data_IF_794544491693
#
_entry.id   IF_794544491693
#
_cell.length_a   1.000
_cell.length_b   1.000
_cell.length_c   1.000
_cell.angle_alpha   90.00
_cell.angle_beta   90.00
_cell.angle_gamma   90.00
#
_symmetry.space_group_name_H-M   'P 1'
#
loop_
_entity.id
_entity.type
_entity.pdbx_description
1 polymer ?
#
# COMPACT_ATOMS: atom_id res chain seq x y z
N UNK A 1 12.38 -2.58 41.59
CA UNK A 1 11.09 -2.22 40.83
C UNK A 1 11.29 -1.13 39.91
N UNK A 2 12.07 0.16 39.96
CA UNK A 2 12.12 0.58 38.89
C UNK A 2 13.45 0.24 37.62
N UNK A 3 14.00 -0.64 37.60
CA UNK A 3 14.96 -1.71 36.22
C UNK A 3 13.87 -2.48 35.76
N UNK A 4 12.50 -2.69 36.26
CA UNK A 4 12.03 -3.65 35.39
C UNK A 4 10.40 -2.80 34.71
N UNK A 5 10.96 -1.87 35.10
CA UNK A 5 9.39 -0.59 35.04
C UNK A 5 10.14 -0.08 33.70
N UNK A 6 11.84 -0.22 33.78
CA UNK A 6 12.37 0.82 32.45
C UNK A 6 12.94 -0.44 31.07
N UNK A 7 12.89 -1.13 32.02
CA UNK A 7 12.93 -2.32 30.77
C UNK A 7 11.84 -2.97 29.94
N UNK A 8 10.65 -2.48 30.21
CA UNK A 8 9.03 -2.83 29.68
C UNK A 8 8.92 -1.28 28.83
N UNK A 9 9.14 -0.47 29.03
CA UNK A 9 9.58 1.26 28.54
C UNK A 9 10.01 1.22 27.00
N UNK A 10 11.40 0.14 27.50
CA UNK A 10 12.25 0.24 26.35
C UNK A 10 11.73 -0.78 25.15
N UNK A 11 11.34 -1.88 25.98
CA UNK A 11 11.09 -2.96 25.04
C UNK A 11 9.25 -2.88 23.83
N UNK A 12 8.90 -1.24 24.59
CA UNK A 12 7.58 -0.96 24.22
C UNK A 12 7.62 0.27 23.20
N UNK A 13 8.95 0.51 23.29
CA UNK A 13 9.33 1.70 22.62
C UNK A 13 10.29 1.41 21.18
N UNK A 14 10.69 -0.07 21.14
CA UNK A 14 11.26 -0.69 19.65
C UNK A 14 10.27 -0.41 18.80
N UNK A 15 10.22 0.39 17.84
CA UNK A 15 9.04 0.12 16.84
C UNK A 15 9.55 -1.45 15.92
N UNK A 16 8.82 -2.41 16.88
CA UNK A 16 8.66 -3.85 16.16
C UNK A 16 8.59 -2.95 14.50
N UNK A 17 10.03 -3.43 13.85
CA UNK A 17 9.57 -3.16 12.18
C UNK A 17 8.86 -4.41 11.78
N UNK A 18 7.54 -4.18 11.71
CA UNK A 18 6.58 -5.17 11.24
C UNK A 18 6.58 -4.91 9.87
N UNK A 19 6.75 -6.18 9.60
CA UNK A 19 6.80 -6.18 7.72
C UNK A 19 5.76 -6.38 6.91
N UNK A 20 5.37 -5.24 6.30
CA UNK A 20 4.50 -4.63 5.59
C UNK A 20 3.91 -5.94 4.91
N UNK A 21 2.41 -6.24 5.02
CA UNK A 21 2.14 -6.83 4.44
C UNK A 21 0.94 -6.17 2.87
N UNK A 22 1.44 -6.31 1.41
CA UNK A 22 0.77 -6.11 0.33
C UNK A 22 0.24 -6.87 -0.93
N UNK A 23 -0.29 -6.74 -0.94
CA UNK A 23 -0.87 -8.00 -2.19
C UNK A 23 -0.15 -7.75 -3.59
N UNK A 24 0.19 -8.79 -4.47
CA UNK A 24 1.07 -8.59 -5.54
C UNK A 24 -0.19 -9.28 -6.19
N UNK A 25 -0.12 -9.23 -7.80
CA UNK A 25 -0.53 -9.22 -9.39
C UNK A 25 0.07 -10.61 -9.98
N UNK A 26 -0.45 -11.51 -10.45
CA UNK A 26 -0.17 -12.42 -11.27
C UNK A 26 0.19 -11.35 -12.76
N UNK A 27 1.64 -11.34 -13.19
CA UNK A 27 1.55 -11.25 -14.67
C UNK A 27 1.31 -12.34 -15.61
N UNK A 28 0.74 -11.41 -16.34
CA UNK A 28 -0.03 -9.91 -16.75
C UNK A 28 -1.43 -10.04 -16.59
N UNK A 29 -1.70 -9.40 -15.36
CA UNK A 29 -2.83 -9.14 -14.73
C UNK A 29 -3.89 -7.59 -15.74
N UNK A 30 -4.87 -8.49 -16.12
CA UNK A 30 -5.84 -7.69 -16.81
C UNK A 30 -7.04 -7.89 -16.34
N UNK A 31 -7.11 -8.49 -15.03
CA UNK A 31 -8.17 -7.88 -14.36
C UNK A 31 -7.64 -7.92 -12.78
N UNK A 32 -8.67 -6.75 -12.30
CA UNK A 32 -8.39 -6.13 -10.72
C UNK A 32 -8.41 -7.32 -9.54
N UNK A 33 -8.91 -8.87 -10.07
CA UNK A 33 -9.74 -9.87 -9.27
C UNK A 33 -8.04 -10.95 -9.43
N UNK A 34 -7.24 -10.83 -10.22
CA UNK A 34 -5.95 -11.59 -10.31
C UNK A 34 -4.88 -10.89 -9.57
N UNK A 35 -5.05 -9.59 -8.50
CA UNK A 35 -4.17 -9.15 -7.50
C UNK A 35 -4.80 -8.84 -6.26
N UNK A 36 -5.80 -10.26 -5.44
CA UNK A 36 -5.97 -9.84 -4.34
C UNK A 36 -5.89 -11.82 -3.59
N UNK A 37 -5.06 -12.71 -4.76
CA UNK A 37 -5.07 -13.70 -3.71
C UNK A 37 -3.46 -14.00 -2.89
N UNK A 38 -2.39 -13.10 -3.15
CA UNK A 38 -0.99 -13.35 -2.61
C UNK A 38 -0.55 -12.18 -1.83
N UNK A 39 -0.86 -11.90 -0.98
CA UNK A 39 -0.57 -11.30 0.17
C UNK A 39 1.44 -11.68 0.04
N UNK A 40 2.20 -10.54 0.24
CA UNK A 40 3.52 -11.16 0.63
C UNK A 40 4.23 -9.84 1.45
N UNK A 41 5.05 -10.20 2.62
CA UNK A 41 5.77 -9.44 3.18
C UNK A 41 6.77 -8.80 2.68
N UNK A 42 6.87 -7.30 2.96
CA UNK A 42 7.32 -6.56 2.01
C UNK A 42 9.24 -6.28 2.63
N UNK A 43 10.10 -5.72 2.33
CA UNK A 43 11.25 -5.54 3.03
C UNK A 43 11.41 -3.89 3.67
N UNK A 44 11.72 -3.87 4.74
CA UNK A 44 11.69 -3.10 5.83
C UNK A 44 11.88 -1.35 5.04
N UNK A 45 10.93 -0.44 4.94
CA UNK A 45 11.19 1.04 4.39
C UNK A 45 10.60 0.55 2.29
N UNK A 46 9.83 -0.42 2.83
CA UNK A 46 9.35 -0.15 1.32
C UNK A 46 7.72 -0.20 1.92
N UNK A 47 7.32 0.18 0.72
CA UNK A 47 5.24 0.11 0.87
C UNK A 47 4.48 -0.23 0.03
N UNK A 48 2.93 -0.47 0.43
CA UNK A 48 2.45 -0.57 -0.67
C UNK A 48 1.88 -0.33 -2.20
N UNK A 49 2.37 -0.71 -3.46
CA UNK A 49 2.16 -0.10 -4.48
C UNK A 49 0.20 -0.42 -4.91
N UNK A 50 0.14 0.43 -5.75
CA UNK A 50 -0.67 -0.10 -6.40
C UNK A 50 -1.07 0.65 -7.76
N UNK A 51 -0.39 0.07 -9.37
CA UNK A 51 -0.36 1.04 -10.40
C UNK A 51 -1.53 0.41 -11.72
N UNK A 52 -2.19 1.11 -12.32
CA UNK A 52 -2.75 0.91 -13.43
C UNK A 52 -1.84 1.71 -14.57
N UNK A 53 -1.72 0.25 -16.21
CA UNK A 53 -1.31 1.36 -16.95
C UNK A 53 -2.12 0.67 -18.37
N UNK A 54 -2.33 1.53 -19.00
CA UNK A 54 -3.00 1.46 -20.35
C UNK A 54 -2.34 1.82 -21.39
N UNK A 55 -2.61 1.10 -22.37
CA UNK A 55 -1.94 0.94 -23.79
C UNK A 55 -3.22 1.07 -24.73
N UNK A 56 -2.12 2.08 -25.94
CA UNK A 56 -3.91 1.59 -27.16
C UNK A 56 -2.77 1.71 -28.42
N UNK A 57 -3.63 0.86 -29.34
CA UNK A 57 -3.36 0.43 -30.51
C UNK A 57 -4.79 0.76 -31.33
N UNK A 58 -5.02 1.61 -32.12
CA UNK A 58 -6.16 1.54 -33.60
C UNK A 58 -7.66 1.71 -31.90
N UNK A 59 -8.12 0.72 -32.64
CA UNK A 59 -9.98 0.85 -30.97
C UNK A 59 -9.13 -0.03 -30.22
N UNK A 60 -8.25 -1.14 -30.17
CA UNK A 60 -7.51 -1.81 -28.94
C UNK A 60 -7.36 -0.84 -27.59
N UNK A 61 -7.88 -1.22 -26.71
CA UNK A 61 -7.44 -0.77 -25.68
C UNK A 61 -7.21 -1.35 -24.43
N UNK A 62 -5.81 -1.96 -23.79
CA UNK A 62 -5.46 -2.76 -22.84
C UNK A 62 -5.23 -1.98 -22.00
N UNK A 63 -5.97 -2.83 -20.66
CA UNK A 63 -5.33 -1.84 -19.02
C UNK A 63 -4.90 -3.09 -18.31
N UNK A 64 -4.03 -2.81 -18.23
CA UNK A 64 -2.90 -4.00 -17.01
C UNK A 64 -2.68 -3.39 -15.69
N UNK A 65 -3.05 -4.20 -14.49
CA UNK A 65 -2.61 -3.78 -13.50
C UNK A 65 -1.91 -4.62 -12.45
N UNK A 66 -0.98 -3.74 -11.50
CA UNK A 66 -0.02 -4.04 -11.31
C UNK A 66 -0.07 -3.56 -9.00
N UNK A 67 0.12 -4.63 -8.78
CA UNK A 67 0.48 -4.44 -6.99
C UNK A 67 1.60 -4.95 -6.90
N UNK A 68 2.79 -4.70 -5.88
CA UNK A 68 3.62 -4.99 -5.59
C UNK A 68 4.37 -4.22 -4.25
N UNK A 69 5.33 -4.41 -3.60
CA UNK A 69 6.00 -3.73 -2.63
C UNK A 69 6.86 -2.66 -3.12
N UNK A 70 7.12 -1.75 -2.91
CA UNK A 70 7.77 -0.75 -3.62
C UNK A 70 8.50 0.47 -2.76
N UNK A 71 9.44 1.06 -3.30
CA UNK A 71 10.72 1.50 -2.74
C UNK A 71 9.64 3.24 -2.57
N UNK A 72 10.29 4.03 -1.97
CA UNK A 72 9.26 5.30 -1.49
C UNK A 72 9.27 6.17 -2.74
N UNK A 73 10.32 6.16 -3.66
CA UNK A 73 10.84 6.88 -4.99
C UNK A 73 10.53 6.55 -5.97
N UNK A 74 8.81 4.97 -5.88
CA UNK A 74 8.66 4.84 -7.19
C UNK A 74 6.96 5.32 -7.01
N UNK A 75 6.35 5.69 -5.79
CA UNK A 75 5.01 6.67 -5.66
C UNK A 75 4.78 7.54 -5.80
N UNK A 76 3.54 7.84 -6.53
CA UNK A 76 2.73 8.78 -7.18
C UNK A 76 3.78 9.13 -8.46
N UNK A 77 4.49 8.06 -8.55
CA UNK A 77 5.02 8.37 -10.68
C UNK A 77 3.61 7.92 -11.67
N UNK A 78 3.78 8.93 -12.24
CA UNK A 78 3.43 8.54 -13.57
C UNK A 78 4.35 8.28 -14.86
N UNK A 79 3.85 7.84 -15.79
CA UNK A 79 5.19 7.73 -17.09
C UNK A 79 4.52 6.60 -17.82
N UNK A 80 5.27 6.41 -19.05
CA UNK A 80 4.87 5.20 -19.86
C UNK A 80 6.03 4.71 -20.10
N UNK A 81 5.68 2.71 -20.25
CA UNK A 81 6.85 2.29 -20.65
C UNK A 81 6.36 1.08 -21.55
N UNK A 82 7.52 0.35 -22.25
CA UNK A 82 7.03 0.12 -23.84
C UNK A 82 7.08 -1.87 -23.42
N UNK A 83 5.77 -2.64 -23.62
CA UNK A 83 5.91 -3.78 -23.56
C UNK A 83 4.76 -4.32 -24.89
N UNK A 84 5.23 -5.80 -24.74
CA UNK A 84 4.44 -6.72 -26.27
C UNK A 84 3.87 -5.49 -27.15
N UNK A 85 4.76 -4.72 -27.66
CA UNK A 85 4.72 -4.00 -28.95
C UNK A 85 3.75 -2.52 -28.31
N UNK A 86 3.34 -2.29 -27.78
CA UNK A 86 2.63 -1.21 -26.79
C UNK A 86 3.38 -0.60 -25.96
N UNK A 87 2.61 1.08 -26.08
CA UNK A 87 3.11 1.95 -24.94
C UNK A 87 2.49 2.12 -24.12
N UNK A 88 2.05 1.88 -22.88
CA UNK A 88 1.38 1.67 -21.72
C UNK A 88 2.16 3.14 -20.96
N UNK A 89 0.84 3.84 -20.69
CA UNK A 89 0.26 5.00 -19.54
C UNK A 89 0.62 4.53 -18.15
N UNK A 90 1.28 4.59 -17.67
CA UNK A 90 1.25 3.98 -16.11
C UNK A 90 1.21 4.76 -14.71
N UNK A 91 0.42 4.99 -14.15
CA UNK A 91 0.27 5.68 -12.73
C UNK A 91 -0.23 4.50 -10.82
N UNK A 92 1.43 5.08 -10.40
CA UNK A 92 1.44 4.38 -9.25
C UNK A 92 1.09 5.27 -8.39
N UNK A 93 0.42 4.66 -7.18
CA UNK A 93 -0.41 5.01 -5.89
C UNK A 93 0.32 3.80 -4.74
N UNK A 94 0.66 4.77 -3.44
CA UNK A 94 1.21 4.08 -2.18
C UNK A 94 0.70 4.19 -1.42
N UNK A 95 0.59 3.12 -0.60
CA UNK A 95 0.26 3.45 0.86
C UNK A 95 0.81 2.59 1.83
N UNK A 96 0.63 2.77 3.70
CA UNK A 96 1.62 2.57 4.61
C UNK A 96 1.14 1.21 5.15
N UNK A 97 0.03 0.70 5.06
CA UNK A 97 -1.20 -0.28 6.16
C UNK A 97 -1.17 -1.38 5.30
N UNK A 98 -1.05 -2.94 6.25
CA UNK A 98 -1.01 -3.93 6.18
C UNK A 98 -2.05 -3.82 4.76
N UNK A 99 -1.91 -4.45 3.59
CA UNK A 99 -3.08 -4.93 2.58
C UNK A 99 -3.70 -3.69 2.16
N UNK A 100 -3.43 -2.56 2.48
CA UNK A 100 -4.14 -1.13 1.91
C UNK A 100 -4.04 -1.24 0.14
N UNK A 101 -3.42 -1.71 -0.48
CA UNK A 101 -2.97 -2.02 -1.95
C UNK A 101 -4.52 -2.67 -2.63
N UNK A 102 -5.25 -3.25 -1.42
CA UNK A 102 -6.55 -4.33 -1.56
C UNK A 102 -7.42 -3.14 -2.71
N UNK A 103 -7.67 -2.06 -2.27
CA UNK A 103 -8.74 -0.84 -2.97
C UNK A 103 -7.89 -0.61 -4.22
N UNK A 104 -9.40 -1.07 -5.11
CA UNK A 104 -9.13 -0.57 -6.78
C UNK A 104 -8.82 1.17 -6.78
N UNK A 105 -8.32 1.46 -7.43
CA UNK A 105 -8.32 2.94 -7.57
C UNK A 105 -9.18 3.40 -8.04
N UNK A 106 -9.87 4.36 -6.89
CA UNK A 106 -11.42 4.67 -7.35
C UNK A 106 -12.40 5.26 -5.61
N UNK A 107 -11.34 4.23 -4.40
CA UNK A 107 -12.30 3.68 -3.63
C UNK A 107 -11.74 4.36 -2.44
N UNK A 108 -10.81 4.96 -2.31
CA UNK A 108 -9.63 5.41 -1.10
C UNK A 108 -10.95 6.76 -0.12
N UNK A 109 -11.45 6.60 0.54
CA UNK A 109 -12.38 6.93 1.24
C UNK A 109 -11.25 7.43 2.64
N UNK A 110 -10.65 7.77 2.83
CA UNK A 110 -9.98 8.61 4.08
C UNK A 110 -10.71 8.48 5.37
N UNK A 111 -10.77 7.97 5.87
CA UNK A 111 -11.97 8.06 7.14
C UNK A 111 -11.78 7.05 8.44
N UNK A 112 -10.25 6.30 7.81
CA UNK A 112 -9.70 5.79 9.31
C UNK A 112 -8.88 6.47 10.19
N UNK A 113 -8.69 7.48 10.04
CA UNK A 113 -7.73 8.76 10.40
C UNK A 113 -8.47 9.34 11.40
N UNK A 114 -9.60 9.63 11.35
CA UNK A 114 -10.62 10.64 12.17
C UNK A 114 -11.17 9.94 13.51
N UNK A 115 -11.20 8.54 13.42
CA UNK A 115 -12.02 7.82 14.78
C UNK A 115 -10.80 7.47 15.66
N UNK A 116 -9.41 7.68 15.69
CA UNK A 116 -8.35 7.07 16.63
C UNK A 116 -8.32 8.48 17.18
N UNK A 117 -7.95 9.86 16.88
CA UNK A 117 -7.62 10.74 17.56
C UNK A 117 -8.58 11.25 18.94
N UNK A 118 -9.81 10.47 19.05
CA UNK A 118 -10.78 11.20 20.18
C UNK A 118 -10.96 10.45 21.41
N UNK A 119 -10.26 8.86 21.53
CA UNK A 119 -10.34 8.15 22.20
C UNK A 119 -9.86 8.98 23.75
N UNK A 120 -8.69 9.46 23.39
CA UNK A 120 -7.18 10.21 24.54
C UNK A 120 -7.86 11.52 25.17
N UNK A 121 -9.07 12.22 24.58
CA UNK A 121 -9.69 13.16 25.32
C UNK A 121 -10.96 12.83 26.22
N UNK A 122 -11.63 11.70 25.94
CA UNK A 122 -12.49 10.50 26.86
C UNK A 122 -12.00 10.84 28.18
N UNK A 123 -10.72 10.50 28.07
CA UNK A 123 -9.97 9.75 29.33
C UNK A 123 -9.54 10.66 30.36
N UNK A 124 -9.73 12.26 29.91
CA UNK A 124 -9.33 12.97 30.60
C UNK A 124 -10.64 14.14 30.57
N UNK A 125 -11.57 13.70 30.37
CA UNK A 125 -13.02 14.25 30.79
C UNK A 125 -13.37 13.34 32.14
N UNK A 126 -12.90 11.84 32.25
CA UNK A 126 -13.71 11.35 33.28
C UNK A 126 -12.98 11.24 34.46
N UNK A 127 -12.04 11.87 34.82
CA UNK A 127 -10.82 11.86 35.78
C UNK A 127 -11.16 13.72 36.97
#
# INVERSE_FOLDING_TARGET
MLRSKLLILFLCGLPLAACLQCYTCVFPAISPLDCLKFPQECPAGQRCLSSTAVGRRGSLQVRMYEKSCAVPSQCGLNGQKYSSGLYFNFTNVCCDTDLCNAAVPGAALHWGTAALCLLPALTLLLA
#
